data_IF_857732790568
#
_entry.id   IF_857732790568
#
_cell.length_a   1.000
_cell.length_b   1.000
_cell.length_c   1.000
_cell.angle_alpha   90.00
_cell.angle_beta   90.00
_cell.angle_gamma   90.00
#
_symmetry.space_group_name_H-M   'P 1'
#
loop_
_entity.id
_entity.type
_entity.pdbx_description
1 polymer ?
#
# COMPACT_ATOMS: atom_id res chain seq x y z
N UNK A 1 40.76 8.28 -29.42
CA UNK A 1 39.86 8.71 -28.78
C UNK A 1 38.28 7.89 -28.74
N UNK A 2 37.93 7.19 -28.43
CA UNK A 2 37.50 6.87 -26.77
C UNK A 2 37.21 6.07 -26.49
N UNK A 3 37.85 4.66 -25.77
CA UNK A 3 38.01 3.88 -25.28
C UNK A 3 38.31 4.83 -23.43
N UNK A 4 38.19 3.92 -22.53
CA UNK A 4 38.20 4.11 -21.09
C UNK A 4 37.37 5.32 -20.42
N UNK A 5 36.20 5.84 -20.44
CA UNK A 5 35.48 6.40 -19.25
C UNK A 5 34.43 6.82 -18.96
N UNK A 6 33.57 5.44 -19.77
CA UNK A 6 32.32 5.67 -19.31
C UNK A 6 32.07 5.21 -17.92
N UNK A 7 32.63 4.71 -16.82
CA UNK A 7 32.45 4.42 -15.60
C UNK A 7 30.72 4.07 -15.53
N UNK A 8 30.27 3.03 -15.51
CA UNK A 8 29.04 2.59 -15.20
C UNK A 8 28.98 2.88 -13.69
N UNK A 9 29.45 4.03 -12.96
CA UNK A 9 28.38 4.80 -11.89
C UNK A 9 27.13 4.44 -11.41
N UNK A 10 27.03 2.85 -11.49
CA UNK A 10 25.43 3.04 -11.03
C UNK A 10 25.55 3.38 -9.61
N UNK A 11 25.10 4.56 -9.41
CA UNK A 11 25.46 6.33 -8.47
C UNK A 11 25.16 5.31 -7.03
N UNK A 12 25.83 6.08 -6.33
CA UNK A 12 25.25 5.89 -4.35
C UNK A 12 23.68 5.77 -4.44
N UNK A 13 23.11 6.29 -5.00
CA UNK A 13 21.41 6.10 -5.41
C UNK A 13 21.10 4.60 -5.48
N UNK A 14 21.58 3.94 -6.14
CA UNK A 14 21.17 2.85 -6.28
C UNK A 14 21.76 1.68 -5.11
N UNK A 15 22.70 2.21 -4.24
CA UNK A 15 23.17 0.90 -3.53
C UNK A 15 21.74 1.55 -2.19
N UNK A 16 21.70 3.09 -2.07
CA UNK A 16 21.09 3.62 -1.17
C UNK A 16 19.88 2.89 -1.47
N UNK A 17 19.27 2.78 -2.87
CA UNK A 17 17.68 2.36 -3.26
C UNK A 17 18.05 0.76 -2.09
N UNK A 18 18.82 -0.11 -2.99
CA UNK A 18 19.02 -1.74 -2.13
C UNK A 18 18.94 -1.51 -1.12
N UNK A 19 19.52 -0.96 -0.44
CA UNK A 19 19.84 -0.93 0.90
C UNK A 19 18.33 -0.32 1.79
N UNK A 20 17.40 0.58 1.44
CA UNK A 20 16.57 1.38 2.01
C UNK A 20 15.12 0.03 1.48
N UNK A 21 15.04 -0.77 0.96
CA UNK A 21 14.47 -1.46 0.73
C UNK A 21 14.23 -2.97 1.28
N UNK A 22 15.60 -3.38 1.49
CA UNK A 22 16.32 -4.25 2.33
C UNK A 22 15.51 -4.00 3.90
N UNK A 23 16.59 -2.64 4.67
CA UNK A 23 15.41 -2.62 5.71
C UNK A 23 13.95 -2.17 5.79
N UNK A 24 13.48 -1.56 4.72
CA UNK A 24 12.11 -1.74 5.08
C UNK A 24 11.65 -3.22 5.04
N UNK A 25 11.95 -4.50 3.95
CA UNK A 25 11.41 -5.39 4.16
C UNK A 25 12.06 -5.93 5.67
N UNK A 26 12.76 -6.31 5.93
CA UNK A 26 13.01 -6.48 7.34
C UNK A 26 12.28 -5.73 8.30
N UNK A 27 12.54 -4.79 8.49
CA UNK A 27 11.84 -4.13 9.34
C UNK A 27 10.31 -4.28 9.48
N UNK A 28 9.61 -4.42 8.46
CA UNK A 28 8.37 -4.58 7.65
C UNK A 28 7.37 -5.93 8.43
N UNK A 29 8.54 -6.99 8.06
CA UNK A 29 8.07 -8.29 8.47
C UNK A 29 8.28 -8.29 10.23
N UNK A 30 9.25 -7.72 11.09
CA UNK A 30 9.21 -8.01 12.43
C UNK A 30 7.88 -7.16 12.75
N UNK A 31 7.77 -5.94 12.14
CA UNK A 31 6.31 -5.52 12.38
C UNK A 31 5.26 -5.90 12.39
N UNK A 32 5.27 -6.59 10.92
CA UNK A 32 3.74 -7.36 10.44
C UNK A 32 3.80 -8.39 11.41
N UNK A 33 5.22 -9.54 11.87
CA UNK A 33 5.28 -10.60 13.31
C UNK A 33 4.43 -10.17 14.41
N UNK A 34 4.99 -9.06 14.13
CA UNK A 34 4.83 -8.28 15.94
C UNK A 34 3.45 -7.89 16.43
N UNK A 35 2.67 -7.37 15.30
CA UNK A 35 1.34 -6.61 15.30
C UNK A 35 0.40 -8.08 14.91
N UNK A 36 0.59 -9.10 14.18
CA UNK A 36 -0.47 -10.42 14.08
C UNK A 36 -0.17 -10.72 15.54
N UNK A 37 1.04 -10.81 16.05
CA UNK A 37 1.01 -11.84 17.39
C UNK A 37 0.45 -11.09 18.65
N UNK A 38 0.97 -9.76 18.64
CA UNK A 38 0.14 -8.73 19.56
C UNK A 38 -1.45 -8.80 19.22
N UNK A 39 -2.15 -8.57 18.09
CA UNK A 39 -3.33 -8.90 17.94
C UNK A 39 -3.94 -9.65 17.99
N UNK A 40 -4.06 -10.94 17.76
CA UNK A 40 -4.01 -12.14 18.42
C UNK A 40 -3.87 -12.79 19.62
N UNK A 41 -2.94 -11.87 20.65
CA UNK A 41 -2.98 -11.95 21.92
C UNK A 41 -4.04 -11.39 22.67
N UNK A 42 -3.78 -10.06 21.98
CA UNK A 42 -5.55 -8.83 22.28
C UNK A 42 -6.81 -9.20 22.07
N UNK A 43 -6.87 -9.99 20.89
CA UNK A 43 -8.19 -10.46 20.64
C UNK A 43 -8.92 -11.37 21.95
N UNK A 44 -7.97 -12.24 22.08
CA UNK A 44 -8.38 -13.72 22.60
C UNK A 44 -8.35 -13.06 24.14
N UNK A 45 -8.11 -11.65 25.07
CA UNK A 45 -8.12 -11.12 26.10
C UNK A 45 -9.39 -9.95 26.53
N UNK A 46 -9.10 -9.27 25.46
CA UNK A 46 -10.20 -8.03 25.63
C UNK A 46 -10.97 -7.50 24.17
N UNK A 47 -11.89 -8.01 23.71
CA UNK A 47 -12.23 -7.79 22.39
C UNK A 47 -13.86 -7.17 22.15
N UNK A 48 -14.51 -7.36 23.85
CA UNK A 48 -15.61 -6.96 23.85
C UNK A 48 -15.67 -5.16 23.65
N UNK A 49 -14.98 -4.70 24.43
CA UNK A 49 -14.72 -3.27 24.45
C UNK A 49 -14.47 -2.47 23.47
N UNK A 50 -13.84 -3.07 22.94
CA UNK A 50 -13.24 -1.99 21.54
C UNK A 50 -13.56 -2.12 19.62
N UNK A 51 -14.44 -3.08 19.62
CA UNK A 51 -14.34 -3.96 18.45
C UNK A 51 -14.32 -2.62 17.20
N UNK A 52 -15.20 -1.55 17.68
CA UNK A 52 -15.13 -0.48 16.26
C UNK A 52 -13.58 -0.25 16.08
N UNK A 53 -12.66 0.22 16.74
CA UNK A 53 -11.60 0.25 16.58
C UNK A 53 -10.59 -0.85 15.96
N UNK A 54 -10.74 -1.70 16.48
CA UNK A 54 -10.27 -3.06 16.30
C UNK A 54 -10.48 -3.44 14.45
N UNK A 55 -11.69 -3.40 13.87
CA UNK A 55 -12.27 -3.32 12.80
C UNK A 55 -11.05 -2.51 11.05
N UNK A 56 -11.07 -1.29 12.04
CA UNK A 56 -10.18 -0.08 11.17
C UNK A 56 -8.53 -0.46 11.25
N UNK A 57 -8.28 -1.11 12.66
CA UNK A 57 -6.84 -1.55 12.43
C UNK A 57 -6.46 -2.81 11.60
N UNK A 58 -7.23 -3.76 12.04
CA UNK A 58 -7.66 -5.32 10.78
C UNK A 58 -7.61 -4.66 9.48
N UNK A 59 -7.90 -3.91 9.30
CA UNK A 59 -7.73 -3.73 7.68
C UNK A 59 -7.00 -3.05 7.00
N UNK A 60 -6.24 -1.91 7.85
CA UNK A 60 -4.91 -1.61 7.84
C UNK A 60 -3.65 -2.60 7.79
N UNK A 61 -3.85 -3.07 8.88
CA UNK A 61 -3.24 -4.08 8.68
C UNK A 61 -2.63 -5.22 7.84
N UNK A 62 -4.12 -5.21 7.57
CA UNK A 62 -4.10 -6.33 6.17
C UNK A 62 -3.17 -5.21 4.89
N UNK A 63 -3.57 -4.40 4.63
CA UNK A 63 -3.20 -3.47 3.88
C UNK A 63 -1.68 -3.24 3.66
N UNK A 64 -0.77 -3.44 5.12
CA UNK A 64 0.33 -2.80 4.97
C UNK A 64 1.13 -4.10 4.94
N UNK A 65 0.53 -5.42 5.10
CA UNK A 65 0.91 -6.60 4.37
C UNK A 65 1.01 -7.01 3.33
N UNK A 66 0.02 -6.56 2.74
CA UNK A 66 -0.24 -6.29 1.35
C UNK A 66 1.22 -5.60 0.70
N UNK A 67 1.35 -4.12 1.13
CA UNK A 67 2.27 -3.45 0.48
C UNK A 67 3.68 -4.24 0.83
N UNK A 68 4.06 -4.66 1.93
CA UNK A 68 5.17 -5.28 2.62
C UNK A 68 5.59 -6.42 1.82
N UNK A 69 4.68 -7.44 1.12
CA UNK A 69 5.14 -8.91 0.88
C UNK A 69 4.51 -8.97 -0.76
N UNK A 70 3.84 -7.60 -1.51
CA UNK A 70 3.47 -7.44 -2.60
C UNK A 70 4.35 -6.66 -3.38
N UNK A 71 4.31 -5.68 -2.74
CA UNK A 71 5.07 -4.29 -3.22
C UNK A 71 6.77 -4.12 -3.16
N UNK A 72 6.97 -4.03 -1.86
CA UNK A 72 8.52 -4.16 -1.61
C UNK A 72 8.73 -5.02 -2.74
N UNK A 73 9.30 -6.50 -2.49
CA UNK A 73 9.97 -7.53 -3.34
C UNK A 73 9.52 -7.29 -4.71
N UNK A 74 8.18 -6.73 -5.10
CA UNK A 74 8.15 -6.72 -6.63
C UNK A 74 9.08 -5.54 -6.98
N UNK A 75 9.19 -4.40 -6.41
CA UNK A 75 9.75 -3.49 -6.58
C UNK A 75 11.50 -3.84 -6.58
N UNK A 76 11.96 -4.85 -5.70
CA UNK A 76 13.54 -5.18 -5.30
C UNK A 76 14.01 -6.02 -6.40
N UNK A 77 12.53 -6.71 -7.48
CA UNK A 77 13.16 -7.54 -8.43
C UNK A 77 12.74 -6.45 -9.44
N UNK A 78 12.06 -5.61 -9.62
CA UNK A 78 12.37 -4.82 -10.80
C UNK A 78 13.33 -3.92 -10.85
N UNK A 79 13.55 -3.15 -9.93
CA UNK A 79 15.33 -2.61 -9.64
C UNK A 79 16.61 -3.98 -10.28
N UNK A 80 16.08 -5.10 -9.80
CA UNK A 80 17.06 -6.22 -9.77
C UNK A 80 17.02 -6.71 -11.32
N UNK A 81 16.14 -7.19 -12.30
CA UNK A 81 16.42 -7.50 -13.46
C UNK A 81 16.10 -6.42 -14.60
N UNK A 82 15.91 -5.06 -14.39
CA UNK A 82 15.11 -4.50 -14.77
C UNK A 82 13.98 -4.21 -16.06
N UNK A 83 13.53 -5.22 -15.99
CA UNK A 83 12.39 -5.56 -17.24
C UNK A 83 11.10 -6.20 -16.21
N UNK A 84 10.10 -6.84 -16.92
CA UNK A 84 8.88 -7.34 -16.55
C UNK A 84 8.37 -8.22 -17.18
N UNK A 85 8.94 -9.05 -16.67
CA UNK A 85 8.55 -10.55 -16.89
C UNK A 85 7.16 -10.84 -16.85
N UNK A 86 6.59 -10.42 -15.92
CA UNK A 86 5.36 -11.34 -15.86
C UNK A 86 4.18 -11.16 -16.79
N UNK A 87 4.43 -10.47 -18.13
CA UNK A 87 3.52 -10.00 -18.63
C UNK A 87 2.31 -9.08 -18.58
N UNK A 88 1.45 -8.80 -19.78
CA UNK A 88 0.40 -7.80 -19.38
C UNK A 88 -0.55 -7.95 -18.51
N UNK A 89 -1.00 -8.98 -17.95
CA UNK A 89 -2.24 -9.11 -17.22
C UNK A 89 -1.52 -8.86 -15.61
N UNK A 90 -0.35 -9.62 -15.06
CA UNK A 90 0.10 -9.63 -14.24
C UNK A 90 0.63 -8.04 -13.82
N UNK A 91 0.74 -7.39 -14.71
CA UNK A 91 1.78 -5.57 -14.71
C UNK A 91 0.00 -5.37 -14.28
N UNK A 92 -1.01 -5.46 -14.95
CA UNK A 92 -2.38 -4.77 -14.47
C UNK A 92 -2.48 -5.50 -13.11
N UNK A 93 -2.69 -6.16 -13.01
CA UNK A 93 -2.90 -7.42 -11.76
C UNK A 93 -2.65 -6.72 -10.00
N UNK A 94 -1.26 -6.87 -10.55
CA UNK A 94 0.01 -6.24 -9.61
C UNK A 94 -0.49 -4.92 -9.29
N UNK A 95 -0.37 -4.05 -10.35
CA UNK A 95 -0.68 -2.60 -10.18
C UNK A 95 -1.72 -2.10 -9.49
N UNK A 96 -3.10 -2.67 -10.05
CA UNK A 96 -4.04 -2.88 -9.31
C UNK A 96 -4.56 -3.22 -7.60
N UNK A 97 -3.74 -4.30 -7.18
CA UNK A 97 -3.62 -4.25 -5.61
C UNK A 97 -2.61 -3.39 -5.08
N UNK A 98 -1.87 -3.34 -5.73
CA UNK A 98 -0.56 -2.30 -4.90
C UNK A 98 -1.49 -0.47 -5.08
N UNK A 99 -2.22 -0.48 -5.85
CA UNK A 99 -2.87 1.52 -5.12
C UNK A 99 -3.90 0.41 -4.51
N UNK A 100 -4.70 -0.21 -4.69
CA UNK A 100 -5.37 -1.16 -3.90
C UNK A 100 -5.72 -0.86 -2.17
N UNK A 101 -4.23 -1.05 -2.09
CA UNK A 101 -3.59 -1.30 -0.64
C UNK A 101 -3.35 -0.31 -0.40
N UNK A 102 -2.89 1.24 -1.32
CA UNK A 102 -2.25 2.20 -0.80
C UNK A 102 -3.49 2.70 -0.30
N UNK A 103 -4.70 2.80 -1.51
CA UNK A 103 -5.94 3.71 -1.03
C UNK A 103 -6.88 2.72 0.23
N UNK A 104 -6.10 1.86 0.73
CA UNK A 104 -7.15 1.09 2.25
C UNK A 104 -6.34 1.63 3.01
N UNK A 105 -4.73 1.87 3.17
CA UNK A 105 -4.45 2.10 4.23
C UNK A 105 -4.77 3.29 4.56
N UNK A 106 -4.85 4.67 3.13
CA UNK A 106 -5.39 6.06 3.85
C UNK A 106 -6.48 6.22 4.53
N UNK A 107 -7.59 5.40 3.81
CA UNK A 107 -8.70 5.73 3.97
C UNK A 107 -8.92 5.44 5.27
N UNK A 108 -8.75 4.11 5.52
CA UNK A 108 -8.65 3.77 7.45
C UNK A 108 -7.61 4.61 7.94
N UNK A 109 -6.21 5.54 7.52
CA UNK A 109 -5.96 6.51 8.40
C UNK A 109 -6.57 7.53 8.83
N UNK A 110 -7.55 7.91 7.86
CA UNK A 110 -8.28 9.04 7.48
C UNK A 110 -9.97 8.44 8.53
N UNK A 111 -10.48 7.31 8.33
CA UNK A 111 -11.60 6.81 9.45
C UNK A 111 -11.08 7.15 11.32
N UNK A 112 -9.44 6.61 11.13
CA UNK A 112 -9.08 6.60 12.79
C UNK A 112 -9.25 8.08 13.21
N UNK A 113 -8.23 9.13 11.84
CA UNK A 113 -8.30 10.41 12.62
C UNK A 113 -9.61 11.00 12.86
N UNK A 114 -10.59 10.83 12.04
CA UNK A 114 -11.91 11.04 12.50
C UNK A 114 -12.78 10.68 12.99
N UNK A 115 -12.72 9.04 13.94
CA UNK A 115 -13.09 8.52 15.08
C UNK A 115 -11.89 9.72 16.33
N UNK A 116 -11.23 9.73 16.11
CA UNK A 116 -10.65 10.57 17.38
C UNK A 116 -11.00 12.25 17.50
N UNK A 117 -11.36 12.56 16.19
CA UNK A 117 -11.90 14.16 16.34
C UNK A 117 -13.36 13.91 17.46
N UNK A 118 -14.35 13.52 16.48
CA UNK A 118 -15.34 13.15 17.52
C UNK A 118 -14.97 12.80 18.56
N UNK A 119 -14.41 11.45 19.38
CA UNK A 119 -13.88 11.46 20.69
C UNK A 119 -13.63 12.96 21.25
N UNK A 120 -12.62 13.08 20.86
CA UNK A 120 -12.07 14.71 21.40
C UNK A 120 -13.05 15.57 21.79
N UNK A 121 -14.01 15.74 20.40
CA UNK A 121 -15.16 16.66 20.74
C UNK A 121 -15.96 16.16 21.51
N UNK A 122 -16.17 15.35 21.73
CA UNK A 122 -17.18 15.12 22.57
C UNK A 122 -17.16 14.47 24.20
N UNK A 123 -15.63 14.20 24.43
CA UNK A 123 -15.06 14.61 25.71
C UNK A 123 -15.11 16.12 26.33
N UNK A 124 -15.65 16.97 25.12
CA UNK A 124 -15.11 18.82 26.00
C UNK A 124 -17.12 18.86 26.32
N UNK A 125 -17.68 18.01 25.89
CA UNK A 125 -19.29 18.63 26.34
C UNK A 125 -19.62 17.30 27.80
N UNK A 126 -19.73 18.09 28.97
CA UNK A 126 -19.97 17.15 29.88
C UNK A 126 -21.67 16.94 30.08
N UNK A 127 -22.17 17.09 28.68
CA UNK A 127 -23.44 16.42 29.06
C UNK A 127 -24.31 15.90 27.79
N UNK A 128 -23.50 15.27 26.75
CA UNK A 128 -23.77 14.87 25.58
C UNK A 128 -24.02 13.59 26.23
N UNK A 129 -24.69 12.80 27.05
CA UNK A 129 -25.14 11.34 27.39
C UNK A 129 -25.84 10.72 26.23
N UNK A 130 -25.21 10.93 24.95
CA UNK A 130 -25.97 10.84 23.80
C UNK A 130 -24.70 10.48 22.88
N UNK A 131 -24.29 8.80 22.83
CA UNK A 131 -23.45 8.43 21.92
C UNK A 131 -24.39 8.96 20.34
N UNK A 132 -23.33 9.71 19.84
CA UNK A 132 -23.33 9.94 18.24
C UNK A 132 -23.05 8.49 17.85
N UNK A 133 -24.09 7.50 17.67
CA UNK A 133 -24.24 6.27 17.33
C UNK A 133 -24.00 7.04 15.54
N UNK A 134 -23.12 6.95 14.76
CA UNK A 134 -22.33 6.85 13.50
C UNK A 134 -22.23 5.66 13.34
N UNK A 135 -22.69 4.80 12.44
CA UNK A 135 -23.04 3.68 11.90
C UNK A 135 -21.64 3.49 11.39
N UNK A 136 -20.48 3.19 12.40
CA UNK A 136 -18.83 2.73 11.77
C UNK A 136 -18.89 1.77 11.26
N UNK A 137 -19.31 0.77 10.90
CA UNK A 137 -19.69 -0.66 9.64
C UNK A 137 -20.13 -0.13 8.49
N UNK A 138 -21.03 0.86 8.25
CA UNK A 138 -21.45 1.33 6.96
C UNK A 138 -20.61 2.61 6.81
N UNK A 139 -19.87 3.31 7.76
CA UNK A 139 -18.12 4.08 7.48
C UNK A 139 -17.19 3.37 6.89
N UNK A 140 -17.38 1.94 7.59
CA UNK A 140 -16.22 0.96 6.69
C UNK A 140 -16.39 0.73 5.56
N UNK A 141 -17.47 0.35 4.85
CA UNK A 141 -18.14 0.11 4.03
C UNK A 141 -17.99 0.59 2.94
N UNK A 142 -18.18 1.98 3.19
CA UNK A 142 -18.22 2.62 2.07
C UNK A 142 -16.58 3.05 1.85
N UNK A 143 -15.71 3.30 3.05
CA UNK A 143 -14.43 3.56 2.53
C UNK A 143 -13.34 2.15 1.71
N UNK A 144 -14.00 0.80 2.21
CA UNK A 144 -14.03 -0.23 1.17
C UNK A 144 -14.64 -0.14 -0.38
N UNK A 145 -15.47 0.04 -0.52
CA UNK A 145 -16.23 0.44 -1.66
C UNK A 145 -15.50 1.91 -2.54
N UNK A 146 -15.28 2.72 -1.84
CA UNK A 146 -13.99 3.75 -2.36
C UNK A 146 -12.94 3.38 -2.45
N UNK A 147 -12.05 2.99 -1.69
CA UNK A 147 -10.78 2.16 -2.11
C UNK A 147 -10.88 1.40 -3.36
N UNK A 148 -11.87 0.82 -3.57
CA UNK A 148 -12.12 -0.57 -4.77
C UNK A 148 -12.47 0.55 -6.10
N UNK A 149 -13.50 1.48 -5.88
CA UNK A 149 -13.88 2.19 -7.46
C UNK A 149 -12.35 3.20 -7.68
N UNK A 150 -11.86 3.44 -6.72
CA UNK A 150 -10.22 4.69 -6.80
C UNK A 150 -9.71 3.47 -7.85
N UNK A 151 -9.26 2.48 -7.47
CA UNK A 151 -8.78 1.58 -7.77
C UNK A 151 -8.71 1.33 -9.18
N UNK A 152 -9.82 0.62 -9.94
CA UNK A 152 -10.25 0.44 -10.85
C UNK A 152 -9.70 1.21 -12.20
N UNK A 153 -9.40 2.10 -12.33
CA UNK A 153 -8.39 3.04 -13.24
C UNK A 153 -7.40 2.33 -13.64
N UNK A 154 -6.99 2.23 -12.40
CA UNK A 154 -5.46 1.17 -12.48
C UNK A 154 -5.33 -0.16 -13.93
N UNK A 155 -6.29 -0.04 -13.93
CA UNK A 155 -6.54 -2.03 -15.10
C UNK A 155 -6.79 -0.99 -16.33
N UNK A 156 -7.14 0.01 -16.49
CA UNK A 156 -6.96 0.49 -17.75
C UNK A 156 -6.02 1.17 -18.43
N UNK A 157 -5.59 2.25 -17.43
CA UNK A 157 -4.26 3.01 -17.44
C UNK A 157 -2.79 2.25 -17.55
N UNK A 158 -3.17 1.06 -17.51
CA UNK A 158 -1.38 0.26 -16.90
C UNK A 158 -0.86 -0.73 -18.02
N UNK A 159 -0.26 -1.04 -18.86
CA UNK A 159 -0.22 -2.20 -20.02
C UNK A 159 1.21 -2.41 -20.46
N UNK A 160 1.54 -3.39 -20.91
CA UNK A 160 3.07 -3.95 -20.94
C UNK A 160 3.58 -3.10 -22.70
N UNK A 161 4.77 -2.56 -22.53
CA UNK A 161 5.20 -1.86 -23.54
C UNK A 161 6.61 -2.25 -23.70
N UNK A 162 6.86 -3.36 -24.90
CA UNK A 162 8.01 -3.66 -25.17
C UNK A 162 9.17 -2.19 -25.89
N UNK A 163 10.29 -1.86 -25.00
CA UNK A 163 11.36 -0.67 -26.02
C UNK A 163 11.83 -1.32 -26.55
N UNK A 164 12.61 -2.12 -26.57
CA UNK A 164 13.19 -3.28 -27.58
C UNK A 164 12.75 -4.57 -27.56
N UNK A 165 13.22 -5.69 -28.52
CA UNK A 165 12.68 -6.13 -28.67
C UNK A 165 12.39 -7.96 -27.48
N UNK A 166 12.99 -7.82 -26.77
CA UNK A 166 13.28 -8.61 -25.33
C UNK A 166 12.94 -8.04 -23.87
N UNK A 167 12.93 -6.52 -24.14
CA UNK A 167 12.74 -5.74 -23.25
C UNK A 167 11.13 -5.19 -22.82
N UNK A 168 10.72 -5.71 -21.96
CA UNK A 168 9.40 -5.71 -21.22
C UNK A 168 8.87 -4.81 -20.43
N UNK A 169 8.19 -3.61 -20.28
CA UNK A 169 8.41 -2.38 -18.85
C UNK A 169 6.40 -2.79 -19.11
N UNK A 170 6.41 -2.32 -17.38
CA UNK A 170 5.01 -1.69 -17.21
C UNK A 170 4.92 -0.63 -17.37
N UNK A 171 4.11 -0.16 -18.27
CA UNK A 171 4.37 1.20 -18.30
C UNK A 171 2.74 1.86 -18.44
N UNK A 172 2.37 3.11 -17.46
CA UNK A 172 1.20 4.01 -18.24
C UNK A 172 0.92 4.22 -19.61
N UNK A 173 -0.68 4.20 -20.00
CA UNK A 173 -0.48 5.20 -21.46
C UNK A 173 0.04 6.27 -21.82
N UNK A 174 -0.17 6.77 -20.61
CA UNK A 174 0.21 8.40 -20.64
C UNK A 174 2.27 8.28 -21.43
N UNK A 175 2.61 7.08 -20.82
CA UNK A 175 4.53 7.38 -21.36
C UNK A 175 4.80 6.60 -23.06
N UNK A 176 3.36 6.32 -23.02
CA UNK A 176 3.74 5.42 -24.31
C UNK A 176 3.41 6.90 -25.30
N UNK A 177 2.69 7.79 -25.00
CA UNK A 177 1.84 8.46 -26.07
C UNK A 177 2.99 10.09 -25.91
N UNK A 178 4.07 9.97 -25.30
CA UNK A 178 4.98 10.71 -25.41
C UNK A 178 6.04 10.27 -25.96
N UNK A 179 6.13 9.20 -26.84
CA UNK A 179 7.65 8.46 -27.18
C UNK A 179 7.26 7.91 -28.77
N UNK A 180 6.14 8.52 -28.94
CA UNK A 180 5.39 8.69 -30.65
C UNK A 180 5.32 10.23 -30.46
#
# INVERSE_FOLDING_TARGET
SRDDAQEYELPLAYQIERAMYGVAIAVGFIASVYTIRKFRRCCMTNLDVAARLISYKISLSVADALILFVYAPTQVVWISTFWWYGGDFLCRFYKFIVTFAFYLTVNMQVLIAFDRLITMAHITEPHAKGTTDYNTRLCLFLSWIIAFISSIPQLFIFKLVYVYEDAPQCTSIWSVNRTF
#
